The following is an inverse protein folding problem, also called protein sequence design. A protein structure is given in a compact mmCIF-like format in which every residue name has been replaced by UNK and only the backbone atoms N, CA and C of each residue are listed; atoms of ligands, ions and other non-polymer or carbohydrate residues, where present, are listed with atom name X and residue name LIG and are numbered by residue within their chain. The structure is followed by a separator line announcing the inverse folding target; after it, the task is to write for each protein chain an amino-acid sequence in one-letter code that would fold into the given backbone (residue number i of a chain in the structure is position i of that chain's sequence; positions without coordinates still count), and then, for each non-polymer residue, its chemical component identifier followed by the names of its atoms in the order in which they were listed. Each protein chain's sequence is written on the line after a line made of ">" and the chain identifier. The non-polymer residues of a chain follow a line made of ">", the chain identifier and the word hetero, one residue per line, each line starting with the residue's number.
data_IF_445372921165
#
_entry.id   IF_445372921165
#
_cell.length_a   1.000
_cell.length_b   1.000
_cell.length_c   1.000
_cell.angle_alpha   90.00
_cell.angle_beta   90.00
_cell.angle_gamma   90.00
#
_symmetry.space_group_name_H-M   'P 1'
#
loop_
_entity.id
_entity.type
_entity.pdbx_description
1 polymer ?
#
# COMPACT_ATOMS: atom_id res chain seq x y z
N UNK A 1 -52.53 84.57 3.51
CA UNK A 1 -50.93 84.17 4.43
C UNK A 1 -51.14 82.29 4.16
N UNK A 2 -50.92 81.87 3.00
CA UNK A 2 -50.23 80.51 3.13
C UNK A 2 -48.90 80.12 3.63
N UNK A 3 -48.93 79.81 4.44
CA UNK A 3 -47.58 79.14 4.68
C UNK A 3 -47.19 77.56 4.54
N UNK A 4 -46.81 77.45 3.53
CA UNK A 4 -46.68 76.17 2.61
C UNK A 4 -45.49 75.29 4.03
N UNK A 5 -46.06 74.35 4.68
CA UNK A 5 -45.02 73.51 4.77
C UNK A 5 -44.17 72.47 4.34
N UNK A 6 -42.66 72.41 4.19
CA UNK A 6 -42.00 71.39 3.43
C UNK A 6 -41.85 70.52 4.32
N UNK A 7 -42.17 68.98 3.83
CA UNK A 7 -41.38 67.82 4.97
C UNK A 7 -39.52 67.44 4.52
N UNK A 8 -39.36 68.27 5.12
CA UNK A 8 -37.88 67.77 5.26
C UNK A 8 -36.85 66.84 5.53
N UNK A 9 -38.29 66.03 6.45
CA UNK A 9 -37.10 65.22 7.45
C UNK A 9 -37.88 63.71 7.23
N UNK A 10 -38.49 63.14 5.84
CA UNK A 10 -39.12 62.35 5.68
C UNK A 10 -37.93 61.23 5.13
N UNK A 11 -36.83 61.99 4.10
CA UNK A 11 -36.19 61.47 3.33
C UNK A 11 -34.64 61.59 3.59
N UNK A 12 -34.00 61.97 4.46
CA UNK A 12 -33.06 61.66 5.59
C UNK A 12 -33.66 60.44 6.60
N UNK A 13 -34.17 60.29 6.78
CA UNK A 13 -34.69 59.02 7.58
C UNK A 13 -34.84 57.75 6.83
N UNK A 14 -35.52 57.64 5.43
CA UNK A 14 -35.47 56.58 4.36
C UNK A 14 -33.58 56.42 4.17
N UNK A 15 -32.81 57.30 4.23
CA UNK A 15 -31.54 56.91 3.44
C UNK A 15 -30.60 56.66 4.63
N UNK A 16 -31.24 57.00 6.20
CA UNK A 16 -30.39 56.69 6.80
C UNK A 16 -30.88 54.98 7.21
N UNK A 17 -32.09 54.83 7.24
CA UNK A 17 -32.68 52.89 7.18
C UNK A 17 -32.41 52.16 6.33
N UNK A 18 -31.67 53.03 5.09
CA UNK A 18 -31.57 51.97 4.08
C UNK A 18 -30.05 51.71 4.37
N UNK A 19 -29.17 52.73 4.35
CA UNK A 19 -27.67 52.55 5.10
C UNK A 19 -27.59 51.13 6.06
N UNK A 20 -28.63 51.33 7.03
CA UNK A 20 -28.60 49.97 8.03
C UNK A 20 -28.55 48.71 7.59
N UNK A 21 -29.82 48.84 6.74
CA UNK A 21 -30.34 47.70 5.78
C UNK A 21 -29.34 47.17 4.89
N UNK A 22 -28.35 47.70 4.28
CA UNK A 22 -27.08 47.47 3.13
C UNK A 22 -25.78 46.92 4.64
N UNK A 23 -25.93 47.62 5.39
CA UNK A 23 -24.97 46.85 6.65
C UNK A 23 -25.26 45.48 7.32
N UNK A 24 -26.61 45.32 7.65
CA UNK A 24 -26.92 43.93 8.07
C UNK A 24 -27.13 43.08 7.40
N UNK A 25 -27.32 43.75 5.84
CA UNK A 25 -27.37 42.39 4.63
C UNK A 25 -25.86 42.06 4.61
N UNK A 26 -24.60 43.01 4.56
CA UNK A 26 -23.67 43.09 4.33
C UNK A 26 -23.10 42.09 5.25
N UNK A 27 -23.54 42.34 6.54
CA UNK A 27 -23.31 41.27 8.12
C UNK A 27 -23.69 40.05 7.93
N UNK A 28 -24.69 40.08 7.11
CA UNK A 28 -25.41 38.42 7.05
C UNK A 28 -24.50 37.66 5.84
N UNK A 29 -23.75 38.44 4.68
CA UNK A 29 -23.54 37.44 3.70
C UNK A 29 -22.33 37.32 4.39
N UNK A 30 -21.30 38.01 5.39
CA UNK A 30 -20.01 37.77 5.75
C UNK A 30 -20.04 36.53 7.05
N UNK A 31 -21.07 36.82 7.70
CA UNK A 31 -21.19 35.16 8.74
C UNK A 31 -21.76 34.21 7.78
N UNK A 32 -22.10 34.25 6.80
CA UNK A 32 -22.68 33.18 5.77
C UNK A 32 -21.59 32.59 5.14
N UNK A 33 -20.85 33.26 4.48
CA UNK A 33 -19.02 33.12 3.73
C UNK A 33 -18.45 32.17 5.08
N UNK A 34 -18.52 32.87 6.37
CA UNK A 34 -17.61 32.03 7.87
C UNK A 34 -18.11 30.94 7.95
N UNK A 35 -19.75 30.47 7.65
CA UNK A 35 -20.28 29.34 8.08
C UNK A 35 -19.68 28.75 7.18
N UNK A 36 -20.19 28.59 5.46
CA UNK A 36 -19.54 27.83 4.31
C UNK A 36 -18.17 27.67 4.86
N UNK A 37 -17.38 28.41 4.91
CA UNK A 37 -16.06 28.03 5.10
C UNK A 37 -15.43 27.28 6.23
N UNK A 38 -16.44 27.63 7.34
CA UNK A 38 -16.25 26.21 8.48
C UNK A 38 -16.62 24.60 7.65
N UNK A 39 -17.95 24.63 7.77
CA UNK A 39 -18.51 23.54 7.10
C UNK A 39 -17.32 23.30 6.08
N UNK A 40 -17.53 23.43 4.95
CA UNK A 40 -16.24 23.07 3.96
C UNK A 40 -14.99 22.37 4.83
N UNK A 41 -14.27 23.23 5.73
CA UNK A 41 -13.32 22.64 6.72
C UNK A 41 -13.49 21.61 7.31
N UNK A 42 -14.92 21.03 7.85
CA UNK A 42 -14.70 20.52 8.91
C UNK A 42 -15.13 18.94 8.08
N UNK A 43 -16.15 18.93 6.70
CA UNK A 43 -16.08 17.95 6.14
C UNK A 43 -14.48 17.31 5.01
N UNK A 44 -13.81 18.14 5.37
CA UNK A 44 -12.76 18.18 4.64
C UNK A 44 -11.89 17.61 5.57
N UNK A 45 -11.85 17.54 6.79
CA UNK A 45 -10.94 17.21 8.23
C UNK A 45 -11.54 15.55 8.59
N UNK A 46 -12.95 15.48 8.45
CA UNK A 46 -13.51 14.14 8.75
C UNK A 46 -13.24 13.08 7.50
N UNK A 47 -13.58 13.70 6.22
CA UNK A 47 -12.93 12.88 4.89
C UNK A 47 -11.20 12.50 5.26
N UNK A 48 -10.75 13.45 5.47
CA UNK A 48 -8.69 13.04 5.50
C UNK A 48 -9.37 12.12 6.72
N UNK A 49 -9.56 11.81 8.17
CA UNK A 49 -9.40 10.94 8.94
C UNK A 49 -10.29 9.90 8.15
N UNK A 50 -11.21 9.02 7.70
CA UNK A 50 -11.27 8.35 7.40
C UNK A 50 -10.67 7.99 5.97
N UNK A 51 -10.02 8.69 5.07
CA UNK A 51 -9.11 8.62 4.49
C UNK A 51 -7.69 7.48 4.94
N UNK A 52 -7.39 8.62 6.08
CA UNK A 52 -6.20 7.89 6.66
C UNK A 52 -6.49 6.29 7.30
N UNK A 53 -7.50 6.45 7.84
CA UNK A 53 -7.89 4.85 8.64
C UNK A 53 -8.06 3.92 8.16
N UNK A 54 -8.52 4.16 6.70
CA UNK A 54 -8.62 3.08 5.74
C UNK A 54 -7.21 2.67 4.94
N UNK A 55 -6.85 3.77 4.71
CA UNK A 55 -5.21 3.67 4.20
C UNK A 55 -4.37 2.65 5.21
N UNK A 56 -4.50 3.24 6.63
CA UNK A 56 -3.78 2.11 7.39
C UNK A 56 -4.22 0.63 8.02
N UNK A 57 -5.64 0.77 7.48
CA UNK A 57 -6.21 -1.11 7.34
C UNK A 57 -5.67 -1.79 6.47
N UNK A 58 -5.54 -1.17 4.94
CA UNK A 58 -5.26 -1.43 4.13
C UNK A 58 -3.67 -1.69 3.55
N UNK A 59 -2.87 -0.90 4.01
CA UNK A 59 -1.24 -1.20 4.75
C UNK A 59 -1.17 -2.11 5.50
N UNK A 60 -2.06 -2.52 6.55
CA UNK A 60 -1.97 -3.59 7.76
C UNK A 60 -2.45 -4.85 7.07
N UNK A 61 -3.65 -4.72 6.34
CA UNK A 61 -3.60 -5.84 5.83
C UNK A 61 -2.71 -6.78 4.09
N UNK A 62 -2.16 -5.64 3.84
CA UNK A 62 -0.97 -6.22 2.49
C UNK A 62 0.13 -6.47 3.55
N UNK A 63 0.44 -5.80 4.26
CA UNK A 63 1.94 -6.08 5.54
C UNK A 63 1.78 -7.07 5.95
N UNK A 64 0.61 -7.63 6.74
CA UNK A 64 0.35 -9.40 6.83
C UNK A 64 0.42 -10.30 6.09
N UNK A 65 -0.43 -9.84 4.89
CA UNK A 65 -0.54 -11.07 3.55
C UNK A 65 0.66 -10.84 3.20
N UNK A 66 1.65 -10.13 2.89
CA UNK A 66 3.20 -10.74 2.46
C UNK A 66 4.48 -11.05 3.66
N UNK A 67 3.75 -11.21 4.68
CA UNK A 67 4.44 -11.68 5.81
C UNK A 67 4.47 -13.04 5.84
N UNK A 68 2.96 -13.56 5.78
CA UNK A 68 1.98 -14.73 5.19
C UNK A 68 2.42 -15.48 4.34
N UNK A 69 2.81 -14.79 2.91
CA UNK A 69 3.36 -15.24 1.75
C UNK A 69 4.83 -15.66 1.53
N UNK A 70 5.66 -14.53 2.51
CA UNK A 70 6.93 -14.96 2.68
C UNK A 70 7.25 -16.32 3.98
N UNK A 71 6.47 -16.47 4.97
CA UNK A 71 6.13 -17.34 5.99
C UNK A 71 5.91 -18.82 5.30
N UNK A 72 4.82 -18.36 4.33
CA UNK A 72 4.60 -20.07 3.62
C UNK A 72 6.31 -20.43 2.42
N UNK A 73 6.38 -19.63 2.38
CA UNK A 73 7.22 -20.15 1.16
C UNK A 73 8.58 -20.31 2.01
N UNK A 74 9.23 -20.01 3.10
CA UNK A 74 9.98 -20.18 3.72
C UNK A 74 9.85 -22.03 4.31
N UNK A 75 8.77 -21.55 5.05
CA UNK A 75 8.12 -23.22 5.46
C UNK A 75 8.32 -24.32 4.55
N UNK A 76 7.62 -23.66 2.81
CA UNK A 76 7.95 -24.76 1.85
C UNK A 76 9.72 -25.03 1.82
N UNK A 77 10.75 -24.23 1.50
CA UNK A 77 11.51 -24.31 1.48
C UNK A 77 12.19 -25.28 2.83
N UNK A 78 12.14 -25.14 4.04
CA UNK A 78 12.44 -25.52 5.07
C UNK A 78 12.16 -27.42 5.08
N UNK A 79 11.42 -27.77 3.97
CA UNK A 79 10.92 -29.19 4.09
C UNK A 79 11.12 -29.61 2.77
N UNK A 80 12.47 -28.57 1.78
CA UNK A 80 13.52 -29.63 0.94
C UNK A 80 14.41 -30.15 0.82
N UNK A 81 14.28 -31.36 0.94
CA UNK A 81 15.42 -32.67 0.92
C UNK A 81 16.74 -32.41 0.76
N UNK A 82 16.61 -32.07 -0.62
CA UNK A 82 17.74 -32.21 -1.09
C UNK A 82 18.39 -30.14 -0.60
N UNK A 83 17.68 -29.74 -0.06
CA UNK A 83 18.65 -28.62 0.75
C UNK A 83 19.01 -28.82 2.15
N UNK A 84 17.94 -29.98 2.34
CA UNK A 84 18.36 -30.70 3.98
C UNK A 84 19.86 -31.67 3.97
N UNK A 85 19.80 -32.52 2.64
CA UNK A 85 21.00 -33.18 2.39
C UNK A 85 22.53 -32.45 2.44
N UNK A 86 22.07 -30.91 1.58
CA UNK A 86 23.43 -30.23 1.60
C UNK A 86 23.89 -29.93 2.52
N UNK A 87 23.09 -29.01 3.75
CA UNK A 87 23.17 -28.65 4.82
C UNK A 87 24.27 -29.56 5.86
N UNK A 88 23.27 -30.88 5.62
CA UNK A 88 24.18 -31.93 6.11
C UNK A 88 25.57 -32.55 6.04
N UNK A 89 25.50 -32.47 4.63
CA UNK A 89 26.79 -33.01 3.57
C UNK A 89 27.74 -31.68 3.89
N UNK A 90 27.10 -30.86 4.41
CA UNK A 90 28.42 -29.37 4.17
C UNK A 90 28.74 -28.94 2.59
N UNK A 91 27.78 -29.17 1.51
CA UNK A 91 27.56 -28.73 0.50
C UNK A 91 27.52 -27.48 -0.06
N UNK A 92 27.70 -26.35 0.31
CA UNK A 92 27.30 -25.22 -0.07
C UNK A 92 27.11 -24.56 -1.59
N UNK A 93 28.03 -25.30 -2.47
CA UNK A 93 27.88 -25.11 -3.58
C UNK A 93 26.55 -25.57 -4.15
N UNK A 94 26.31 -27.02 -3.84
CA UNK A 94 24.60 -27.76 -4.07
C UNK A 94 24.14 -26.75 -3.46
N UNK A 95 23.27 -26.18 -2.15
CA UNK A 95 23.03 -25.55 -1.64
C UNK A 95 22.51 -24.38 -2.27
N UNK A 96 23.81 -23.44 -3.18
CA UNK A 96 23.56 -22.39 -4.00
C UNK A 96 23.12 -23.12 -4.90
N UNK A 97 23.13 -23.87 -5.69
CA UNK A 97 22.89 -24.34 -7.34
C UNK A 97 21.01 -24.70 -7.15
N UNK A 98 20.65 -25.39 -5.86
CA UNK A 98 19.14 -25.30 -5.43
C UNK A 98 18.29 -24.07 -5.22
N UNK A 99 18.86 -23.26 -4.25
CA UNK A 99 18.30 -22.16 -4.23
C UNK A 99 18.25 -21.14 -5.30
N UNK A 100 19.28 -21.39 -6.57
CA UNK A 100 19.37 -20.07 -7.44
C UNK A 100 18.56 -20.65 -8.06
N UNK A 101 17.69 -22.31 -8.71
CA UNK A 101 17.11 -22.57 -9.34
C UNK A 101 15.67 -22.38 -9.06
N UNK A 102 15.39 -22.68 -8.03
CA UNK A 102 13.91 -22.05 -7.42
C UNK A 102 13.80 -20.80 -7.28
N UNK A 103 14.57 -19.99 -7.07
CA UNK A 103 14.11 -18.35 -7.13
C UNK A 103 14.29 -18.14 -8.95
N UNK A 104 15.09 -18.44 -9.23
CA UNK A 104 14.96 -18.56 -10.55
C UNK A 104 12.93 -18.83 -11.33
N UNK A 105 13.36 -19.53 -10.87
CA UNK A 105 11.54 -20.16 -11.48
C UNK A 105 10.67 -19.11 -10.71
N UNK A 106 11.07 -18.98 -9.74
CA UNK A 106 9.50 -18.55 -8.99
C UNK A 106 9.69 -16.59 -9.61
N UNK A 107 10.70 -16.11 -9.84
CA UNK A 107 10.91 -14.97 -10.67
C UNK A 107 10.31 -14.96 -11.96
N UNK A 108 10.67 -16.22 -12.63
CA UNK A 108 10.36 -16.05 -14.27
C UNK A 108 8.65 -16.46 -14.24
N UNK A 109 8.23 -16.73 -13.31
CA UNK A 109 6.67 -17.37 -13.63
C UNK A 109 5.71 -16.21 -12.55
N UNK A 110 6.77 -16.07 -11.36
CA UNK A 110 5.76 -14.67 -10.82
C UNK A 110 5.90 -13.25 -11.04
N UNK A 111 7.34 -13.09 -11.31
CA UNK A 111 7.63 -11.63 -11.71
C UNK A 111 8.06 -11.07 -10.33
N UNK A 112 7.76 -11.63 -9.33
CA UNK A 112 7.94 -11.16 -8.13
C UNK A 112 9.72 -11.48 -7.57
N UNK A 113 10.29 -10.26 -7.12
CA UNK A 113 11.40 -10.50 -6.38
C UNK A 113 11.99 -10.82 -5.28
N UNK A 114 11.96 -11.83 -5.27
CA UNK A 114 12.45 -13.26 -4.16
C UNK A 114 13.87 -13.45 -4.04
N UNK A 115 14.00 -13.32 -3.06
CA UNK A 115 15.44 -13.84 -2.41
C UNK A 115 15.25 -14.95 -1.48
N UNK A 116 16.24 -16.17 -1.42
CA UNK A 116 16.53 -16.90 0.19
C UNK A 116 17.96 -17.35 -0.10
N UNK A 117 17.63 -17.19 1.46
CA UNK A 117 19.12 -17.78 1.62
C UNK A 117 19.27 -19.01 2.75
N UNK A 118 20.01 -19.65 3.21
CA UNK A 118 20.17 -20.69 4.40
C UNK A 118 21.27 -19.92 5.29
N UNK A 119 21.00 -20.25 6.11
CA UNK A 119 22.17 -19.71 7.83
C UNK A 119 22.45 -20.90 8.65
N UNK A 120 23.69 -21.16 8.80
CA UNK A 120 23.59 -22.01 9.75
C UNK A 120 23.30 -21.94 11.19
N UNK A 121 23.48 -23.29 11.59
CA UNK A 121 23.49 -23.15 13.05
C UNK A 121 24.14 -22.23 14.32
N UNK A 122 25.28 -22.02 13.91
CA UNK A 122 26.27 -21.26 14.11
C UNK A 122 26.19 -19.12 13.35
N UNK A 123 25.54 -19.67 13.01
CA UNK A 123 24.74 -18.19 11.97
C UNK A 123 25.65 -17.36 11.33
N UNK A 124 26.52 -18.38 10.02
CA UNK A 124 26.79 -18.10 9.16
C UNK A 124 26.09 -18.14 7.70
N UNK A 125 26.85 -17.51 6.85
CA UNK A 125 25.69 -17.79 5.53
C UNK A 125 26.34 -19.07 4.76
N UNK A 126 25.63 -20.24 4.79
CA UNK A 126 25.48 -21.57 3.98
C UNK A 126 25.27 -21.13 2.44
N UNK A 127 24.45 -20.43 1.82
CA UNK A 127 23.95 -20.44 0.84
C UNK A 127 22.96 -19.38 0.44
N UNK A 128 23.16 -18.57 -0.73
CA UNK A 128 22.07 -17.86 -1.26
C UNK A 128 21.78 -17.43 -2.36
N UNK A 129 20.40 -17.82 -2.92
CA UNK A 129 20.04 -17.93 -4.18
C UNK A 129 20.49 -16.58 -5.31
N UNK A 130 21.57 -15.55 -4.73
CA UNK A 130 21.21 -14.35 -5.84
C UNK A 130 23.07 -14.42 -5.68
N UNK A 131 23.79 -14.89 -5.08
CA UNK A 131 25.10 -15.01 -5.11
C UNK A 131 25.74 -16.32 -4.22
N UNK A 132 27.41 -16.99 -4.80
CA UNK A 132 27.82 -17.62 -3.72
C UNK A 132 28.90 -17.03 -3.37
N UNK A 133 29.34 -15.96 -3.42
CA UNK A 133 30.83 -15.17 -2.63
C UNK A 133 30.78 -15.41 -1.57
N UNK A 134 29.49 -14.95 -0.64
CA UNK A 134 29.59 -14.85 1.09
C UNK A 134 29.43 -16.42 1.59
N UNK A 135 29.67 -17.14 1.13
CA UNK A 135 29.69 -18.91 2.38
C UNK A 135 30.39 -18.65 3.43
N UNK A 136 30.02 -19.21 4.50
CA UNK A 136 31.04 -19.19 5.88
C UNK A 136 31.30 -17.19 6.22
N UNK A 137 29.93 -16.20 5.71
CA UNK A 137 30.45 -14.85 6.32
C UNK A 137 29.31 -14.79 7.61
N UNK A 138 29.72 -14.43 8.83
CA UNK A 138 28.96 -14.16 10.03
C UNK A 138 28.14 -13.50 10.15
N UNK A 139 26.77 -13.45 10.65
CA UNK A 139 25.92 -12.65 10.20
C UNK A 139 25.37 -11.83 11.86
N UNK A 140 26.06 -12.60 13.11
CA UNK A 140 25.62 -12.16 14.32
C UNK A 140 25.63 -10.79 14.33
N UNK A 141 26.77 -9.78 13.51
CA UNK A 141 27.07 -8.38 13.80
C UNK A 141 25.95 -7.38 13.05
N UNK A 142 25.34 -8.20 11.94
CA UNK A 142 24.39 -7.21 11.09
C UNK A 142 23.05 -7.68 11.16
N UNK A 143 22.64 -8.92 11.65
CA UNK A 143 21.66 -9.47 11.91
C UNK A 143 21.19 -9.84 13.41
N UNK A 144 20.59 -8.49 14.19
CA UNK A 144 20.52 -8.84 15.82
C UNK A 144 19.02 -9.71 15.61
N UNK A 145 18.23 -9.47 14.48
CA UNK A 145 17.17 -10.23 15.21
C UNK A 145 17.17 -11.40 14.77
N UNK A 146 18.30 -12.21 14.37
CA UNK A 146 18.35 -14.15 14.44
C UNK A 146 18.49 -14.28 16.33
N UNK A 147 18.96 -13.25 16.64
CA UNK A 147 19.50 -13.23 18.36
C UNK A 147 17.72 -14.17 18.96
N UNK A 148 16.93 -13.99 18.28
CA UNK A 148 15.27 -14.49 18.78
C UNK A 148 15.42 -15.87 18.79
N UNK A 149 16.18 -16.35 17.55
CA UNK A 149 16.29 -17.74 17.65
C UNK A 149 17.26 -18.44 18.83
N UNK A 150 17.84 -18.19 19.16
CA UNK A 150 18.47 -18.51 20.62
C UNK A 150 17.54 -19.15 21.94
N UNK A 151 16.51 -18.30 22.05
CA UNK A 151 15.14 -18.91 22.69
C UNK A 151 14.02 -19.58 21.99
N UNK A 152 13.80 -19.01 20.68
CA UNK A 152 13.09 -19.66 20.00
C UNK A 152 12.38 -20.71 19.14
N UNK A 153 12.46 -21.75 18.49
CA UNK A 153 12.31 -22.65 17.58
C UNK A 153 11.15 -22.64 16.88
N UNK A 154 10.07 -21.63 16.99
CA UNK A 154 9.58 -20.91 16.14
C UNK A 154 9.47 -20.62 14.72
N UNK A 155 8.89 -20.45 13.59
CA UNK A 155 8.88 -19.51 12.70
C UNK A 155 8.52 -18.52 12.58
N UNK A 156 9.10 -17.43 12.18
CA UNK A 156 9.33 -15.86 12.21
C UNK A 156 9.42 -15.01 11.23
N UNK A 157 7.74 -14.59 10.61
CA UNK A 157 8.19 -13.12 9.87
C UNK A 157 7.93 -12.21 10.11
N UNK A 158 9.11 -11.55 9.75
CA UNK A 158 8.87 -9.62 10.32
C UNK A 158 9.08 -8.41 9.02
N UNK A 159 10.02 -7.46 9.39
CA UNK A 159 9.66 -6.21 8.72
C UNK A 159 11.27 -6.45 9.29
N UNK A 160 12.43 -6.25 8.57
CA UNK A 160 13.44 -5.69 9.61
C UNK A 160 14.73 -5.71 8.62
N UNK A 161 15.68 -4.49 9.74
CA UNK A 161 16.86 -4.06 9.48
C UNK A 161 17.76 -5.37 8.86
N UNK A 162 18.76 -5.60 7.84
CA UNK A 162 19.46 -5.44 7.06
C UNK A 162 20.71 -4.69 6.29
N UNK A 163 21.35 -5.50 5.28
CA UNK A 163 21.97 -4.85 4.32
C UNK A 163 20.83 -4.15 3.38
N UNK A 164 19.65 -4.41 3.62
CA UNK A 164 18.39 -4.16 2.92
C UNK A 164 17.28 -3.74 3.97
N UNK A 165 16.44 -3.01 4.38
CA UNK A 165 15.26 -2.80 4.54
C UNK A 165 14.28 -3.66 4.17
N UNK A 166 13.31 -4.65 4.72
CA UNK A 166 12.69 -5.84 4.09
C UNK A 166 11.87 -6.77 4.75
N UNK A 167 11.13 -7.13 4.43
CA UNK A 167 10.33 -8.56 5.21
C UNK A 167 11.48 -10.00 4.90
N UNK A 168 11.57 -10.60 6.15
CA UNK A 168 12.27 -11.51 6.41
C UNK A 168 11.88 -12.60 7.14
N UNK A 169 11.29 -13.90 6.30
CA UNK A 169 10.65 -15.09 7.26
C UNK A 169 11.67 -16.17 7.39
N UNK A 170 11.94 -16.33 8.30
CA UNK A 170 13.12 -17.32 9.11
C UNK A 170 12.60 -18.68 9.55
N UNK A 171 12.49 -19.34 9.33
CA UNK A 171 12.23 -21.20 9.43
C UNK A 171 13.46 -21.82 9.72
N UNK A 172 13.83 -22.51 10.99
CA UNK A 172 14.48 -23.45 11.72
C UNK A 172 14.72 -24.45 10.62
N UNK A 173 15.76 -25.32 10.35
CA UNK A 173 16.10 -26.35 10.01
C UNK A 173 16.00 -27.26 10.73
N UNK A 174 15.52 -28.67 10.69
CA UNK A 174 16.17 -30.12 11.14
C UNK A 174 16.08 -31.24 10.70
N UNK A 175 17.48 -32.29 10.85
CA UNK A 175 17.58 -33.11 10.11
C UNK A 175 17.71 -34.17 11.73
N UNK A 176 16.56 -35.23 11.62
CA UNK A 176 16.60 -35.75 12.75
C UNK A 176 16.35 -35.33 14.19
N UNK A 177 15.69 -34.65 14.36
CA UNK A 177 16.38 -33.71 15.37
C UNK A 177 16.85 -32.82 15.92
N UNK A 178 18.70 -32.88 15.42
CA UNK A 178 19.45 -31.60 15.29
C UNK A 178 18.82 -30.87 14.49
N UNK A 179 18.90 -29.68 14.72
CA UNK A 179 19.33 -28.03 14.55
C UNK A 179 19.99 -27.84 13.39
N UNK A 180 19.93 -27.82 11.92
CA UNK A 180 21.13 -27.57 10.79
C UNK A 180 21.27 -26.08 10.75
N UNK A 181 20.13 -25.30 10.95
CA UNK A 181 20.12 -24.14 10.87
C UNK A 181 18.76 -23.48 10.85
N UNK A 182 18.77 -22.60 9.63
CA UNK A 182 17.95 -21.44 9.13
C UNK A 182 17.49 -21.90 7.91
N UNK A 183 16.67 -21.58 6.71
CA UNK A 183 16.33 -21.04 5.63
C UNK A 183 15.56 -19.35 6.03
N UNK A 184 16.03 -18.35 5.36
CA UNK A 184 15.68 -17.10 5.14
C UNK A 184 14.82 -16.96 3.78
N UNK A 185 13.19 -16.16 3.76
CA UNK A 185 12.79 -15.96 2.52
C UNK A 185 12.82 -14.63 2.37
N UNK A 186 13.27 -13.27 1.55
CA UNK A 186 13.36 -11.93 2.00
C UNK A 186 12.61 -11.73 0.59
N UNK A 187 11.54 -10.62 1.53
CA UNK A 187 11.03 -9.62 0.56
C UNK A 187 10.99 -8.51 0.22
N UNK A 188 10.43 -7.64 -0.52
CA UNK A 188 10.55 -6.39 -0.61
C UNK A 188 9.17 -5.61 -0.64
N UNK A 189 9.33 -4.26 -0.54
CA UNK A 189 7.77 -3.44 -0.41
C UNK A 189 7.24 -3.31 -1.96
N UNK A 190 8.20 -3.63 -3.18
CA UNK A 190 7.21 -3.41 -4.60
C UNK A 190 5.93 -4.04 -4.98
N UNK A 191 5.66 -5.03 -4.31
CA UNK A 191 4.34 -5.61 -4.09
C UNK A 191 2.97 -4.48 -4.17
N UNK A 192 3.67 -4.39 -2.45
CA UNK A 192 2.54 -3.21 -1.55
C UNK A 192 2.60 -1.99 -2.36
N UNK A 193 3.56 -1.35 -2.87
CA UNK A 193 3.71 -0.15 -3.82
C UNK A 193 3.32 0.18 -5.16
N UNK A 194 3.21 -1.52 -5.62
CA UNK A 194 2.17 -1.20 -6.88
C UNK A 194 0.67 -1.74 -6.49
N UNK A 195 0.10 -1.86 -5.22
CA UNK A 195 -0.85 -2.10 -4.95
C UNK A 195 -1.59 -0.83 -4.92
N UNK A 196 -0.92 0.46 -4.01
CA UNK A 196 -1.42 1.50 -3.49
C UNK A 196 -1.06 2.27 -4.92
N UNK A 197 -0.14 2.19 -5.73
CA UNK A 197 0.07 2.92 -7.21
C UNK A 197 -1.26 2.50 -7.92
N UNK A 198 -1.63 1.33 -8.05
CA UNK A 198 -3.16 1.24 -8.95
C UNK A 198 -3.86 1.92 -8.74
N UNK A 199 -4.38 2.18 -7.05
CA UNK A 199 -5.56 3.25 -6.32
C UNK A 199 -4.76 4.32 -6.95
N UNK A 200 -3.85 4.77 -7.54
CA UNK A 200 -3.14 6.25 -7.48
C UNK A 200 -2.85 6.91 -6.81
N UNK A 201 -2.20 5.77 -5.68
CA UNK A 201 -1.55 6.63 -4.03
C UNK A 201 -0.12 5.93 -4.51
N UNK A 202 0.49 6.96 -4.57
CA UNK A 202 1.70 6.81 -4.45
C UNK A 202 2.00 6.43 -2.74
N UNK A 203 3.27 5.69 -2.93
CA UNK A 203 4.17 5.17 -1.03
C UNK A 203 5.50 5.38 -1.50
N UNK A 204 5.97 5.64 -0.22
CA UNK A 204 7.15 5.91 0.11
C UNK A 204 7.40 4.84 1.36
N UNK A 205 8.31 4.23 1.36
CA UNK A 205 8.87 2.95 2.58
C UNK A 205 10.16 4.08 2.98
N UNK A 206 10.10 4.61 4.41
CA UNK A 206 10.77 5.20 4.90
C UNK A 206 11.65 4.69 6.30
N UNK A 207 13.26 4.45 5.71
CA UNK A 207 13.73 3.94 7.05
C UNK A 207 14.61 4.64 7.49
N UNK A 208 14.79 4.59 9.50
CA UNK A 208 15.05 5.66 9.74
C UNK A 208 16.79 6.02 9.56
N UNK A 209 17.29 6.68 9.28
CA UNK A 209 18.56 7.21 8.94
C UNK A 209 19.73 6.50 10.01
N UNK A 210 19.35 6.00 11.31
CA UNK A 210 20.27 5.76 12.14
C UNK A 210 20.77 3.98 11.71
N UNK A 211 19.82 3.59 11.31
CA UNK A 211 20.20 1.90 10.40
C UNK A 211 20.72 1.42 9.32
N UNK A 212 21.24 3.05 8.75
CA UNK A 212 22.20 3.37 7.27
C UNK A 212 23.48 2.23 7.36
N UNK A 213 24.00 2.32 8.74
CA UNK A 213 25.14 1.83 8.46
C UNK A 213 24.82 0.59 8.97
N UNK A 214 23.98 -0.30 9.17
CA UNK A 214 23.27 -1.42 8.73
C UNK A 214 23.22 -2.18 7.11
N UNK A 215 22.25 -1.19 6.98
CA UNK A 215 21.34 -1.23 5.87
C UNK A 215 22.29 -0.45 4.77
N UNK A 216 23.62 -0.74 4.49
CA UNK A 216 24.96 -0.56 3.81
C UNK A 216 24.00 -0.59 1.81
N UNK A 217 23.36 -1.20 1.66
CA UNK A 217 22.50 -1.03 0.35
C UNK A 217 21.91 -0.26 -0.22
N UNK A 218 21.50 0.64 1.16
CA UNK A 218 20.60 1.75 1.09
C UNK A 218 21.38 3.22 0.98
N UNK A 219 22.55 3.25 1.20
CA UNK A 219 23.19 4.31 1.35
C UNK A 219 23.17 5.68 0.41
N UNK A 220 22.90 5.11 -0.96
CA UNK A 220 23.12 5.60 -2.22
C UNK A 220 21.33 6.34 -2.70
N UNK A 221 20.65 5.66 -1.65
CA UNK A 221 19.15 6.02 -1.70
C UNK A 221 18.93 7.19 -1.13
N UNK A 222 18.23 8.39 -1.71
CA UNK A 222 17.58 9.11 -1.53
C UNK A 222 16.88 9.55 -0.25
N UNK A 223 17.66 10.63 0.53
CA UNK A 223 17.65 11.27 1.94
C UNK A 223 15.84 11.97 1.96
N UNK A 224 15.36 11.50 2.47
CA UNK A 224 14.00 12.67 3.15
C UNK A 224 13.92 12.56 3.98
N UNK A 225 14.27 14.10 5.12
CA UNK A 225 14.14 14.93 6.54
C UNK A 225 15.01 13.66 7.43
N UNK A 226 14.85 12.69 8.60
CA UNK A 226 15.24 11.67 8.96
C UNK A 226 15.64 10.45 8.50
N UNK A 227 14.97 10.30 7.36
CA UNK A 227 14.88 8.44 6.59
C UNK A 227 15.77 8.70 5.25
N UNK A 228 15.48 7.81 5.30
CA UNK A 228 16.14 7.07 3.76
C UNK A 228 14.92 5.83 2.88
N UNK A 229 14.72 6.64 1.99
CA UNK A 229 13.76 5.94 1.08
C UNK A 229 14.15 4.23 0.69
N UNK A 230 13.57 3.68 1.36
CA UNK A 230 13.56 1.82 0.97
C UNK A 230 13.22 1.27 -0.47
N UNK A 231 12.26 1.56 -0.81
CA UNK A 231 11.45 0.86 -1.60
C UNK A 231 11.90 1.66 -3.47
N UNK A 232 12.04 0.93 -3.97
CA UNK A 232 12.92 0.92 -5.42
C UNK A 232 12.09 1.99 -6.45
N UNK A 233 10.70 1.55 -6.45
CA UNK A 233 9.28 2.48 -7.40
C UNK A 233 9.17 3.10 -6.56
N UNK A 234 9.37 4.21 -6.38
CA UNK A 234 8.11 5.91 -6.22
C UNK A 234 8.08 6.81 -6.62
N UNK A 235 7.20 7.92 -6.70
CA UNK A 235 7.31 9.24 -7.13
C UNK A 235 8.25 9.76 -7.38
N UNK A 236 9.31 10.35 -7.92
CA UNK A 236 10.00 11.03 -7.43
C UNK A 236 9.92 12.72 -7.69
N UNK A 237 8.83 12.81 -8.38
CA UNK A 237 7.99 14.18 -8.45
C UNK A 237 7.82 14.66 -7.29
N UNK A 238 7.80 14.09 -6.24
CA UNK A 238 7.34 14.24 -4.40
C UNK A 238 8.02 14.46 -3.47
N UNK A 239 9.39 14.02 -3.81
CA UNK A 239 10.29 14.10 -2.48
C UNK A 239 10.64 15.41 -2.54
N UNK A 240 10.86 16.19 -3.50
CA UNK A 240 11.19 18.24 -2.77
C UNK A 240 10.08 18.23 -1.64
N UNK A 241 8.55 17.92 -1.90
CA UNK A 241 7.59 18.77 -1.51
C UNK A 241 7.68 17.22 0.28
N UNK A 242 8.08 16.44 -0.27
CA UNK A 242 8.23 15.08 0.96
C UNK A 242 9.40 16.01 1.82
N UNK A 243 10.37 16.39 1.42
CA UNK A 243 11.70 16.78 2.31
C UNK A 243 11.57 18.09 2.52
N UNK A 244 10.59 19.20 1.97
CA UNK A 244 9.78 20.35 2.98
C UNK A 244 8.81 19.91 3.78
N UNK A 245 9.04 18.70 4.52
CA UNK A 245 8.16 18.57 5.50
C UNK A 245 8.17 18.62 6.55
N UNK A 246 7.37 18.89 7.79
CA UNK A 246 8.10 18.85 9.07
C UNK A 246 7.66 16.83 9.74
N UNK A 247 8.49 16.52 9.70
CA UNK A 247 8.08 14.74 9.87
C UNK A 247 7.53 14.69 11.36
N UNK A 248 8.35 15.71 12.55
CA UNK A 248 7.60 15.88 13.90
C UNK A 248 6.24 16.37 13.55
N UNK A 249 5.93 17.28 13.18
CA UNK A 249 4.53 17.40 12.77
C UNK A 249 3.49 16.51 12.46
N UNK A 250 4.13 15.94 10.74
CA UNK A 250 3.61 14.76 10.48
C UNK A 250 3.39 13.77 11.31
N UNK A 251 4.26 13.18 11.89
CA UNK A 251 4.14 12.03 13.03
C UNK A 251 2.94 12.06 14.21
N UNK A 252 2.82 13.56 14.63
CA UNK A 252 1.94 13.84 15.73
C UNK A 252 0.29 14.14 15.25
N UNK A 253 0.72 14.46 13.84
CA UNK A 253 -1.14 14.81 13.27
C UNK A 253 -1.46 13.55 12.31
N UNK A 254 -0.81 12.93 11.49
CA UNK A 254 -0.74 11.67 10.92
C UNK A 254 -1.12 11.86 9.09
N UNK A 255 -1.46 13.97 9.11
CA UNK A 255 -1.78 14.00 7.80
C UNK A 255 -1.09 15.57 8.14
N UNK A 256 -0.05 16.19 6.67
CA UNK A 256 0.10 17.32 6.00
C UNK A 256 0.29 17.31 4.86
N UNK A 257 -0.61 18.70 4.26
CA UNK A 257 -0.41 19.54 2.84
C UNK A 257 0.93 19.72 2.97
N UNK A 258 1.45 19.46 1.52
CA UNK A 258 2.66 20.05 1.05
C UNK A 258 2.66 20.47 -0.82
N UNK A 259 2.66 21.25 -1.11
CA UNK A 259 2.46 21.39 -2.65
C UNK A 259 1.36 21.08 -3.79
N UNK A 260 0.61 21.11 -2.59
CA UNK A 260 -1.44 20.89 -3.07
C UNK A 260 -1.30 19.22 -3.15
N UNK A 261 -0.37 18.46 -2.41
CA UNK A 261 -0.42 16.93 -2.18
C UNK A 261 -0.89 16.76 -0.39
N UNK A 262 -1.56 15.89 0.06
CA UNK A 262 -1.83 15.35 1.02
C UNK A 262 -0.79 14.22 1.48
N UNK A 263 0.12 14.43 2.40
CA UNK A 263 1.23 13.23 3.08
C UNK A 263 0.40 12.46 4.25
N UNK A 264 0.30 10.93 4.43
CA UNK A 264 -0.44 10.43 5.62
C UNK A 264 0.95 9.75 5.68
N UNK A 265 0.72 9.26 7.29
CA UNK A 265 1.86 8.99 8.20
C UNK A 265 1.63 7.91 9.12
N UNK A 266 2.10 6.20 8.84
CA UNK A 266 2.42 4.95 9.06
C UNK A 266 3.45 4.94 9.95
N UNK A 267 3.81 4.32 11.25
CA UNK A 267 4.97 4.03 11.60
C UNK A 267 5.02 2.69 11.44
N UNK A 268 6.34 2.23 11.09
CA UNK A 268 6.92 1.13 10.95
C UNK A 268 7.72 0.35 12.06
N UNK A 269 7.09 -0.60 12.09
CA UNK A 269 8.31 -1.84 13.50
C UNK A 269 8.88 -2.96 13.24
N UNK A 270 9.97 -2.77 13.57
CA UNK A 270 10.34 -4.34 13.62
C UNK A 270 9.34 -6.00 14.39
N UNK A 271 10.12 -7.22 14.30
CA UNK A 271 9.41 -7.82 14.55
C UNK A 271 9.62 -7.85 16.74
N UNK A 272 10.34 -6.89 16.86
CA UNK A 272 10.46 -7.01 18.44
C UNK A 272 9.71 -5.49 18.85
N UNK A 273 9.20 -4.72 17.79
CA UNK A 273 8.39 -3.55 18.07
C UNK A 273 8.90 -2.02 18.61
N UNK A 274 10.15 -2.43 17.89
CA UNK A 274 11.24 -1.04 17.82
C UNK A 274 10.62 -0.27 16.48
N UNK A 275 10.79 0.99 16.14
CA UNK A 275 10.44 1.65 15.77
C UNK A 275 11.20 1.85 15.05
N UNK A 276 11.30 1.61 13.44
CA UNK A 276 12.26 0.99 12.20
C UNK A 276 12.44 2.25 11.03
N UNK A 277 10.97 2.90 10.76
CA UNK A 277 10.69 3.82 9.51
C UNK A 277 9.50 3.97 9.53
N UNK A 278 8.91 4.99 8.55
CA UNK A 278 7.19 4.62 8.32
C UNK A 278 7.04 4.16 6.95
N UNK A 279 5.35 4.40 6.97
CA UNK A 279 5.09 4.37 5.14
C UNK A 279 4.37 5.67 5.26
N UNK A 280 4.84 6.46 4.16
CA UNK A 280 3.82 7.84 3.96
C UNK A 280 3.55 7.58 2.51
N UNK A 281 2.50 8.09 2.40
CA UNK A 281 1.17 7.84 1.02
C UNK A 281 1.10 9.53 1.04
N UNK A 282 1.21 9.75 -0.54
CA UNK A 282 1.46 10.86 -0.99
C UNK A 282 0.10 10.95 -2.25
N UNK A 283 -0.88 11.81 -1.76
CA UNK A 283 -2.53 11.68 -2.70
C UNK A 283 -2.45 13.32 -3.19
N UNK A 284 -3.21 13.19 -4.56
CA UNK A 284 -3.00 14.69 -5.12
C UNK A 284 -4.30 14.91 -4.25
N UNK A 285 -5.04 16.34 -4.38
CA UNK A 285 -5.77 17.00 -3.61
C UNK A 285 -6.92 16.08 -4.42
N UNK A 286 -7.14 16.18 -6.04
CA UNK A 286 -8.36 15.35 -6.62
C UNK A 286 -9.15 14.20 -6.40
N UNK A 287 -7.16 13.08 -6.16
CA UNK A 287 -7.63 12.01 -5.69
C UNK A 287 -8.17 11.85 -4.20
N UNK A 288 -7.49 12.36 -3.24
CA UNK A 288 -8.27 12.56 -2.20
C UNK A 288 -9.62 12.94 -2.13
N UNK A 289 -10.24 13.74 -2.72
CA UNK A 289 -11.73 14.09 -3.19
C UNK A 289 -12.31 12.82 -4.11
N UNK A 290 -11.93 12.52 -4.24
CA UNK A 290 -12.67 11.11 -5.20
C UNK A 290 -12.46 9.97 -3.90
N UNK A 291 -11.54 9.51 -3.20
CA UNK A 291 -11.77 9.02 -2.13
C UNK A 291 -12.70 8.97 -0.69
N UNK A 292 -12.94 10.27 -0.79
CA UNK A 292 -13.56 10.96 0.42
C UNK A 292 -14.91 10.56 0.07
N UNK A 293 -15.16 11.04 -1.32
CA UNK A 293 -16.46 11.26 -1.64
C UNK A 293 -17.53 10.04 -1.55
N UNK A 294 -16.68 8.64 -1.73
CA UNK A 294 -17.44 7.51 -2.00
C UNK A 294 -17.03 6.32 -1.01
N UNK A 295 -17.92 6.65 -0.27
CA UNK A 295 -18.05 5.85 0.97
C UNK A 295 -17.68 4.23 1.08
N UNK A 296 -18.03 4.43 0.00
CA UNK A 296 -18.32 2.61 -0.89
C UNK A 296 -16.71 1.90 -1.32
N UNK A 297 -16.14 3.10 -1.81
CA UNK A 297 -14.81 2.72 -3.00
C UNK A 297 -13.59 2.31 -2.25
N UNK A 298 -13.48 2.74 -0.77
CA UNK A 298 -12.21 2.24 -0.11
C UNK A 298 -11.92 0.71 0.31
N UNK A 299 -13.31 0.13 0.43
CA UNK A 299 -13.95 -1.32 0.96
C UNK A 299 -12.78 -1.82 -0.17
N UNK A 300 -12.77 -1.75 -1.41
CA UNK A 300 -12.31 -1.98 -2.79
C UNK A 300 -10.55 -2.33 -2.35
N UNK A 301 -9.83 -1.70 -1.56
CA UNK A 301 -8.43 -1.74 -1.30
C UNK A 301 -8.31 -2.54 -0.62
N UNK A 302 -9.78 -3.18 0.45
CA UNK A 302 -9.35 -4.27 1.80
C UNK A 302 -9.59 -5.40 1.40
N UNK A 303 -10.39 -5.44 0.01
CA UNK A 303 -10.87 -7.18 -0.36
C UNK A 303 -9.98 -7.68 -1.83
N UNK A 304 -9.18 -6.62 -2.22
CA UNK A 304 -8.30 -7.12 -3.04
C UNK A 304 -7.18 -8.76 -2.47
N UNK A 305 -6.85 -9.68 -3.86
CA UNK A 305 -6.25 -10.14 -4.10
C UNK A 305 -5.07 -10.48 -4.62
N UNK A 306 -3.93 -11.28 -4.36
CA UNK A 306 -3.00 -10.93 -5.10
C UNK A 306 -2.87 -11.28 -6.57
N UNK A 307 -3.95 -12.55 -6.78
CA UNK A 307 -4.26 -12.79 -8.13
C UNK A 307 -5.18 -11.75 -9.15
N UNK A 308 -5.62 -11.09 -8.58
CA UNK A 308 -6.65 -10.13 -8.97
C UNK A 308 -5.49 -8.91 -9.58
N UNK A 309 -4.66 -8.35 -8.73
CA UNK A 309 -3.67 -6.90 -8.86
C UNK A 309 -3.02 -7.74 -10.55
N UNK A 310 -3.03 -9.23 -10.38
CA UNK A 310 -1.79 -9.38 -11.51
C UNK A 310 -2.98 -9.18 -13.07
N UNK A 311 -4.48 -9.93 -12.59
CA UNK A 311 -5.35 -9.94 -14.07
C UNK A 311 -5.16 -8.20 -14.39
N UNK A 312 -5.08 -7.25 -13.51
CA UNK A 312 -5.62 -6.07 -13.62
C UNK A 312 -4.36 -5.67 -14.60
N UNK A 313 -3.44 -5.66 -13.50
CA UNK A 313 -2.07 -4.84 -14.79
C UNK A 313 -2.21 -5.24 -15.90
N UNK A 314 -2.29 -6.74 -16.56
CA UNK A 314 -1.98 -7.75 -17.40
C UNK A 314 -3.07 -6.76 -18.87
N UNK A 315 -4.53 -6.64 -18.39
CA UNK A 315 -5.77 -6.23 -18.74
C UNK A 315 -5.70 -5.09 -19.19
N UNK A 316 -5.15 -3.76 -18.77
CA UNK A 316 -5.04 -2.42 -18.49
C UNK A 316 -5.31 -1.86 -19.48
N UNK A 317 -4.64 -2.07 -20.73
CA UNK A 317 -4.27 -1.69 -21.83
C UNK A 317 -5.61 -1.39 -22.61
N UNK A 318 -6.44 -2.27 -23.09
CA UNK A 318 -7.61 -2.75 -23.62
C UNK A 318 -8.80 -2.81 -23.19
N UNK A 319 -9.07 -2.43 -21.79
CA UNK A 319 -10.42 -2.11 -21.63
C UNK A 319 -11.24 -0.91 -20.49
N UNK A 320 -10.13 0.02 -20.42
CA UNK A 320 -10.37 1.03 -19.19
C UNK A 320 -11.30 1.80 -19.77
N UNK A 321 -12.15 1.99 -20.79
CA UNK A 321 -13.28 2.24 -20.94
C UNK A 321 -14.65 2.19 -21.10
N UNK A 322 -15.16 0.76 -20.52
CA UNK A 322 -16.31 0.20 -20.94
C UNK A 322 -16.68 0.12 -18.99
N UNK A 323 -15.98 -0.05 -18.34
CA UNK A 323 -16.37 -0.18 -16.59
C UNK A 323 -16.14 1.16 -15.94
N UNK A 324 -17.21 1.72 -15.30
CA UNK A 324 -17.43 3.05 -14.36
C UNK A 324 -16.10 2.34 -13.21
N UNK A 325 -15.91 1.29 -12.79
CA UNK A 325 -15.21 0.82 -11.46
C UNK A 325 -14.63 -0.53 -12.02
N UNK A 326 -13.33 -1.16 -11.55
CA UNK A 326 -12.47 -2.69 -11.44
C UNK A 326 -13.25 -3.46 -11.19
N UNK A 327 -13.85 -2.65 -9.75
CA UNK A 327 -14.45 -4.17 -9.38
C UNK A 327 -16.10 -4.38 -10.08
N UNK A 328 -16.29 -3.85 -11.04
CA UNK A 328 -17.78 -3.96 -11.92
C UNK A 328 -17.56 -5.05 -12.92
N UNK A 329 -16.04 -4.98 -13.26
CA UNK A 329 -15.11 -5.66 -14.28
C UNK A 329 -15.51 -7.62 -13.45
N UNK A 330 -14.80 -7.05 -12.21
CA UNK A 330 -14.71 -8.64 -11.87
C UNK A 330 -15.94 -9.34 -11.06
N UNK A 331 -16.77 -8.51 -10.92
CA UNK A 331 -18.56 -9.08 -10.66
C UNK A 331 -18.68 -10.04 -11.89
N UNK A 332 -18.51 -9.54 -12.89
CA UNK A 332 -18.46 -10.37 -14.15
C UNK A 332 -17.90 -11.41 -14.60
N UNK A 333 -16.71 -11.57 -14.00
CA UNK A 333 -15.48 -12.91 -14.11
C UNK A 333 -15.73 -13.43 -13.11
N UNK A 334 -16.07 -13.33 -12.02
CA UNK A 334 -16.62 -14.04 -10.34
C UNK A 334 -18.06 -14.80 -10.66
N UNK A 335 -18.82 -14.53 -11.94
CA UNK A 335 -20.29 -15.02 -11.53
C UNK A 335 -20.13 -16.13 -11.86
N UNK A 336 -18.84 -16.76 -12.62
CA UNK A 336 -18.98 -18.06 -12.97
C UNK A 336 -18.33 -19.16 -12.38
N UNK A 337 -17.81 -18.95 -11.07
CA UNK A 337 -17.06 -18.94 -10.13
C UNK A 337 -17.61 -19.11 -8.37
N UNK A 338 -18.57 -17.78 -8.68
CA UNK A 338 -18.98 -18.27 -6.85
C UNK A 338 -19.69 -19.62 -6.56
N UNK A 339 -19.61 -20.39 -5.15
CA UNK A 339 -20.38 -21.19 -5.14
C UNK A 339 -21.88 -20.84 -4.71
N UNK A 340 -23.06 -21.87 -5.09
CA UNK A 340 -23.72 -22.06 -4.87
C UNK A 340 -24.66 -21.22 -3.89
N UNK A 341 -24.73 -21.55 -2.78
CA UNK A 341 -24.40 -21.08 -1.76
C UNK A 341 -24.61 -19.66 -1.17
N UNK A 342 -23.42 -18.89 -2.42
CA UNK A 342 -23.53 -17.33 -2.22
C UNK A 342 -24.26 -16.87 -3.25
N UNK A 343 -24.75 -17.36 -4.14
CA UNK A 343 -25.51 -16.87 -5.85
C UNK A 343 -26.15 -15.83 -5.39
N UNK A 344 -27.09 -15.72 -4.41
CA UNK A 344 -28.34 -14.91 -3.74
C UNK A 344 -27.61 -13.23 -3.42
N UNK A 345 -26.51 -13.37 -2.29
CA UNK A 345 -25.56 -12.38 -1.98
C UNK A 345 -24.94 -11.73 -3.05
N UNK A 346 -24.48 -12.30 -4.00
CA UNK A 346 -23.35 -11.97 -5.48
C UNK A 346 -24.49 -11.32 -6.24
N UNK A 347 -25.81 -11.90 -6.33
CA UNK A 347 -26.93 -11.19 -7.21
C UNK A 347 -27.28 -9.84 -6.95
N UNK A 348 -27.48 -9.98 -5.39
CA UNK A 348 -27.91 -8.83 -4.35
C UNK A 348 -26.88 -7.76 -4.99
N UNK A 349 -25.33 -7.99 -4.83
CA UNK A 349 -24.14 -7.19 -5.07
C UNK A 349 -24.12 -6.68 -6.22
N UNK A 350 -24.06 -7.45 -6.84
CA UNK A 350 -23.81 -6.97 -8.86
C UNK A 350 -25.05 -6.52 -9.11
N UNK A 351 -26.87 -6.54 -8.85
CA UNK A 351 -27.48 -5.52 -8.87
C UNK A 351 -27.44 -4.41 -8.74
N UNK A 352 -27.32 -4.22 -6.87
CA UNK A 352 -26.75 -3.01 -6.35
C UNK A 352 -26.05 -1.86 -7.20
N UNK A 353 -24.63 -2.64 -8.04
CA UNK A 353 -23.66 -2.20 -8.83
C UNK A 353 -23.74 -1.93 -10.13
N UNK A 354 -24.44 -2.52 -10.58
CA UNK A 354 -25.15 -2.48 -11.95
C UNK A 354 -26.12 -1.62 -12.26
N UNK A 355 -27.05 -1.37 -11.20
CA UNK A 355 -28.03 -0.25 -11.59
C UNK A 355 -27.60 0.87 -11.50
N UNK A 356 -26.69 1.55 -11.28
CA UNK A 356 -26.12 2.87 -11.94
C UNK A 356 -25.46 2.97 -12.92
N UNK A 357 -25.47 1.97 -13.92
CA UNK A 357 -25.09 1.95 -15.53
C UNK A 357 -26.48 2.49 -15.89
N UNK A 358 -26.09 3.01 -17.32
CA UNK A 358 -26.91 3.29 -18.44
C UNK A 358 -27.37 2.17 -18.82
N UNK A 359 -28.78 2.03 -20.09
CA UNK A 359 -28.85 0.91 -20.59
C UNK A 359 -27.47 0.54 -21.74
N UNK A 360 -27.47 1.49 -22.10
CA UNK A 360 -26.12 1.50 -23.72
C UNK A 360 -25.53 0.84 -23.14
N UNK A 361 -24.72 1.66 -21.91
CA UNK A 361 -23.01 1.13 -20.90
C UNK A 361 -23.38 -0.23 -20.85
N UNK A 362 -24.94 -0.91 -20.48
CA UNK A 362 -24.86 -2.16 -19.79
C UNK A 362 -24.93 -3.04 -21.55
N UNK A 363 -25.59 -2.66 -22.31
CA UNK A 363 -25.15 -3.40 -23.45
C UNK A 363 -23.90 -3.43 -24.30
N UNK A 364 -23.16 -2.35 -24.40
CA UNK A 364 -21.55 -2.40 -24.06
C UNK A 364 -20.71 -3.37 -23.47
N UNK A 365 -21.35 -3.77 -22.39
CA UNK A 365 -20.20 -4.56 -21.81
C UNK A 365 -21.29 -5.75 -22.53
N UNK A 366 -22.51 -6.34 -21.96
CA UNK A 366 -22.77 -7.63 -22.86
C UNK A 366 -22.01 -7.91 -23.88
N UNK A 367 -21.98 -6.94 -24.96
CA UNK A 367 -21.28 -7.00 -26.51
C UNK A 367 -19.74 -7.15 -25.97
N UNK A 368 -19.16 -6.68 -25.61
CA UNK A 368 -17.67 -7.18 -25.24
C UNK A 368 -17.41 -8.22 -24.58
N UNK A 369 -18.30 -9.04 -23.59
CA UNK A 369 -17.94 -9.89 -23.27
C UNK A 369 -18.25 -11.51 -24.03
N UNK A 370 -19.30 -10.80 -25.34
CA UNK A 370 -19.13 -11.87 -25.92
C UNK A 370 -18.06 -11.78 -26.77
N UNK A 371 -17.64 -11.24 -27.50
CA UNK A 371 -16.31 -10.82 -28.57
C UNK A 371 -14.83 -11.84 -27.91
N UNK A 372 -14.68 -11.47 -26.69
CA UNK A 372 -13.72 -12.20 -25.41
C UNK A 372 -13.52 -13.65 -25.50
N UNK A 373 -14.84 -14.17 -25.76
CA UNK A 373 -15.19 -15.49 -25.99
C UNK A 373 -15.02 -16.50 -27.25
N UNK A 374 -15.56 -15.44 -28.16
CA UNK A 374 -14.90 -15.94 -29.60
C UNK A 374 -13.77 -16.21 -30.08
N UNK A 375 -12.81 -15.14 -29.67
CA UNK A 375 -11.32 -15.06 -30.12
C UNK A 375 -10.51 -16.42 -29.00
N UNK A 376 -11.23 -16.79 -28.08
CA UNK A 376 -10.69 -18.08 -27.21
C UNK A 376 -10.95 -19.08 -28.08
N UNK A 377 -11.74 -18.89 -29.02
CA UNK A 377 -12.47 -20.25 -29.98
C UNK A 377 -11.47 -20.77 -30.77
N UNK A 378 -10.88 -19.22 -31.69
CA UNK A 378 -10.28 -19.71 -32.86
C UNK A 378 -9.28 -20.02 -32.81
N UNK A 379 -7.77 -20.48 -31.40
CA UNK A 379 -6.55 -20.03 -31.17
C UNK A 379 -6.60 -21.85 -30.22
N UNK A 380 -7.28 -22.55 -30.77
CA UNK A 380 -6.95 -23.89 -30.58
C UNK A 380 -6.99 -25.20 -31.77
#
# INVERSE_FOLDING_TARGET
>A
LHAACHPKGGLAVLLVFRKWYFILFALIVVILLVVIERLEREVTWQSIDTVSDELSIALRNQLEKEKANALRFALVLSQNEALIEAMADDDEDKGYLILSDVMHKVEQYTHALVRSQIITKDYTIFARSWDNMYAGMPLDEYRPDLRYFLNHKEPRSAIEVGRRLGFKATVPIFKEGKSLGFVEVLQFFEPISSFFKSAGIDMYVLMEERFVNIAILMQENPYVGPYVVANRHYNAAYLADLNAIDFKKLQQQRVQRKGGHYFFFEPMFNGEGEKIGAFVFALSQQRLKTLAGREKDISFLINFSQRDLYAIVKKDQFESGLFQSSYDRELLYLKDIVPEEDRELFREEAFDRLSDYSKEELIGLLLSHKYAHEIKGEIR
#
